data_IF_613378977868
#
_entry.id   IF_613378977868
#
_cell.length_a   1.000
_cell.length_b   1.000
_cell.length_c   1.000
_cell.angle_alpha   90.00
_cell.angle_beta   90.00
_cell.angle_gamma   90.00
#
_symmetry.space_group_name_H-M   'P 1'
#
loop_
_entity.id
_entity.type
_entity.pdbx_description
1 polymer ?
#
# COMPACT_ATOMS: atom_id res chain seq x y z
N UNK A 1 6.00 2.55 -10.02
CA UNK A 1 5.81 3.98 -10.70
C UNK A 1 6.41 5.45 -9.65
N UNK A 2 7.60 5.71 -9.83
CA UNK A 2 7.47 6.74 -8.74
C UNK A 2 7.08 7.75 -8.42
N UNK A 3 6.56 8.84 -7.41
CA UNK A 3 5.74 9.99 -7.32
C UNK A 3 3.99 9.69 -7.86
N UNK A 4 3.76 8.62 -7.93
CA UNK A 4 2.63 8.05 -8.48
C UNK A 4 1.29 8.29 -7.28
N UNK A 5 0.46 9.42 -7.35
CA UNK A 5 -0.67 8.82 -6.97
C UNK A 5 -1.42 7.51 -6.91
N UNK A 6 -2.81 7.72 -5.93
CA UNK A 6 -3.67 6.43 -6.10
C UNK A 6 -4.53 6.41 -7.16
N UNK A 7 -4.74 7.75 -7.92
CA UNK A 7 -5.54 7.97 -8.89
C UNK A 7 -4.73 7.55 -10.14
N UNK A 8 -3.32 7.81 -10.07
CA UNK A 8 -2.69 7.44 -11.78
C UNK A 8 -2.15 5.83 -11.64
N UNK A 9 -2.61 5.24 -10.62
CA UNK A 9 -2.43 3.57 -10.79
C UNK A 9 -3.94 3.95 -10.94
N UNK A 10 -5.14 3.46 -10.51
CA UNK A 10 -6.95 4.03 -11.04
C UNK A 10 -6.66 3.83 -12.44
N UNK A 11 -6.07 4.95 -13.19
CA UNK A 11 -5.89 4.60 -14.55
C UNK A 11 -5.04 4.00 -15.22
N UNK A 12 -4.00 3.36 -14.62
CA UNK A 12 -2.69 2.67 -15.81
C UNK A 12 -2.76 0.76 -15.07
N UNK A 13 -3.69 1.07 -13.72
CA UNK A 13 -3.42 -0.24 -13.50
C UNK A 13 -4.09 -1.99 -14.28
N UNK A 14 -5.41 -1.24 -15.02
CA UNK A 14 -6.13 -2.24 -15.52
C UNK A 14 -5.44 -2.67 -16.85
N UNK A 15 -4.80 -1.44 -17.71
CA UNK A 15 -4.10 -1.86 -18.65
C UNK A 15 -3.03 -2.63 -18.55
N UNK A 16 -1.72 -2.83 -17.18
CA UNK A 16 -1.09 -3.17 -17.21
C UNK A 16 -1.26 -4.64 -16.66
N UNK A 17 -2.64 -5.05 -16.05
CA UNK A 17 -3.10 -6.38 -15.60
C UNK A 17 -3.32 -7.21 -16.63
N UNK A 18 -3.97 -6.25 -17.50
CA UNK A 18 -4.03 -7.03 -19.06
C UNK A 18 -3.18 -7.61 -20.05
N UNK A 19 -1.66 -7.00 -19.65
CA UNK A 19 -0.86 -7.39 -20.34
C UNK A 19 -0.42 -8.67 -19.64
N UNK A 20 -0.91 -9.24 -18.37
CA UNK A 20 -0.02 -9.88 -17.67
C UNK A 20 -0.92 -10.91 -17.31
N UNK A 21 -1.63 -11.83 -17.99
CA UNK A 21 -2.70 -12.99 -17.86
C UNK A 21 -2.82 -14.41 -16.90
N UNK A 22 -0.98 -14.41 -16.44
CA UNK A 22 -0.80 -15.30 -15.39
C UNK A 22 -0.94 -14.61 -14.17
N UNK A 23 -0.59 -13.76 -13.87
CA UNK A 23 -1.00 -12.70 -12.85
C UNK A 23 -2.27 -13.52 -12.07
N UNK A 24 -1.90 -13.89 -10.85
CA UNK A 24 -3.36 -14.13 -10.24
C UNK A 24 -3.52 -13.43 -8.91
N UNK A 25 -2.39 -12.50 -8.03
CA UNK A 25 -2.95 -11.60 -7.35
C UNK A 25 -1.72 -10.48 -7.64
N UNK A 26 -2.50 -9.33 -6.92
CA UNK A 26 -1.91 -7.55 -7.44
C UNK A 26 -1.54 -7.42 -5.49
N UNK A 27 -0.48 -6.84 -5.54
CA UNK A 27 0.01 -6.19 -4.25
C UNK A 27 -0.04 -4.66 -5.08
N UNK A 28 -0.73 -3.65 -4.27
CA UNK A 28 -1.11 -2.34 -4.02
C UNK A 28 -0.20 -1.63 -2.97
N UNK A 29 0.91 -0.91 -3.15
CA UNK A 29 1.88 -0.37 -2.28
C UNK A 29 1.59 0.80 -3.09
N UNK A 30 0.51 2.57 -2.16
CA UNK A 30 0.41 3.83 -2.25
C UNK A 30 0.00 4.70 -1.75
N UNK A 31 0.14 5.52 -1.88
CA UNK A 31 -0.76 6.19 -0.65
C UNK A 31 0.15 7.50 -0.02
N UNK A 32 1.30 7.44 -0.06
CA UNK A 32 2.60 8.28 1.01
C UNK A 32 2.36 9.73 -0.17
N UNK A 33 2.37 9.37 -1.54
CA UNK A 33 3.05 10.49 -2.29
C UNK A 33 1.30 11.96 -2.08
N UNK A 34 0.22 11.33 -1.70
CA UNK A 34 -1.07 11.50 -1.50
C UNK A 34 -1.25 12.55 -0.27
N UNK A 35 -0.48 12.33 0.60
CA UNK A 35 -0.63 13.04 1.98
C UNK A 35 -0.10 13.89 1.26
N UNK A 36 0.44 14.31 0.92
CA UNK A 36 1.13 16.50 0.07
C UNK A 36 -0.31 17.24 -0.10
N UNK A 37 -1.76 16.24 -0.80
CA UNK A 37 -2.80 17.07 -1.10
C UNK A 37 -3.72 17.79 -0.14
N UNK A 38 -3.37 16.95 0.84
CA UNK A 38 -4.23 16.83 2.19
C UNK A 38 -5.80 17.33 2.08
N UNK A 39 -6.07 16.09 1.30
CA UNK A 39 -7.68 15.62 1.25
C UNK A 39 -7.71 14.23 1.27
N UNK A 40 -7.95 14.09 2.24
CA UNK A 40 -8.60 12.64 3.01
C UNK A 40 -9.67 11.91 2.43
N UNK A 41 -10.57 12.61 2.56
CA UNK A 41 -11.78 11.70 1.50
C UNK A 41 -11.73 11.36 0.23
N UNK A 42 -11.35 12.37 -0.88
CA UNK A 42 -10.75 11.97 -1.67
C UNK A 42 -9.94 11.11 -2.03
N UNK A 43 -8.63 10.80 -1.66
CA UNK A 43 -8.09 9.83 -1.22
C UNK A 43 -8.66 8.36 -0.72
N UNK A 44 -9.58 8.36 0.27
CA UNK A 44 -10.44 7.03 0.60
C UNK A 44 -11.31 6.80 -1.30
N UNK A 45 -11.61 7.75 -1.57
CA UNK A 45 -12.48 7.09 -2.50
C UNK A 45 -11.86 6.74 -3.69
N UNK A 46 -10.62 7.51 -4.23
CA UNK A 46 -9.49 7.03 -5.03
C UNK A 46 -9.09 5.42 -4.84
N UNK A 47 -8.86 5.24 -3.44
CA UNK A 47 -8.43 3.82 -3.26
C UNK A 47 -9.49 2.40 -3.25
N UNK A 48 -10.91 3.22 -3.02
CA UNK A 48 -12.08 2.56 -3.37
C UNK A 48 -12.20 2.10 -4.88
N UNK A 49 -11.92 3.38 -5.81
CA UNK A 49 -12.20 2.81 -7.17
C UNK A 49 -11.02 2.20 -7.75
N UNK A 50 -10.01 2.20 -7.17
CA UNK A 50 -8.80 1.67 -7.60
C UNK A 50 -8.70 -0.04 -7.43
N UNK A 51 -9.39 -0.28 -5.93
CA UNK A 51 -9.99 -1.62 -5.56
C UNK A 51 -10.78 -2.33 -6.52
N UNK A 52 -11.61 -1.56 -6.99
CA UNK A 52 -13.28 -1.82 -7.42
C UNK A 52 -12.17 -2.18 -8.66
N UNK A 53 -12.04 -1.68 -9.28
CA UNK A 53 -11.35 -1.70 -10.71
C UNK A 53 -10.25 -2.78 -10.80
N UNK A 54 -9.52 -3.35 -9.88
CA UNK A 54 -8.83 -4.24 -9.70
C UNK A 54 -9.61 -5.62 -9.99
N UNK A 55 -10.60 -5.68 -8.78
CA UNK A 55 -10.94 -7.01 -8.73
C UNK A 55 -12.20 -7.47 -9.82
N UNK A 56 -12.43 -6.38 -10.15
CA UNK A 56 -13.36 -6.49 -11.51
C UNK A 56 -12.45 -7.22 -12.89
N UNK A 57 -11.25 -7.04 -12.52
CA UNK A 57 -10.74 -7.88 -13.68
C UNK A 57 -10.24 -9.19 -13.38
N UNK A 58 -10.94 -10.27 -12.44
CA UNK A 58 -10.88 -11.60 -11.62
C UNK A 58 -9.32 -11.57 -10.96
N UNK A 59 -8.95 -10.38 -10.35
CA UNK A 59 -7.30 -11.13 -9.82
C UNK A 59 -7.89 -10.43 -8.48
N UNK A 60 -6.94 -11.27 -7.64
CA UNK A 60 -6.92 -11.01 -5.96
C UNK A 60 -6.15 -9.78 -5.99
N UNK A 61 -6.51 -9.39 -4.95
CA UNK A 61 -5.93 -7.79 -4.35
C UNK A 61 -5.30 -7.87 -2.90
N UNK A 62 -4.32 -7.33 -2.65
CA UNK A 62 -3.42 -7.50 -1.41
C UNK A 62 -3.20 -6.04 -1.29
N UNK A 63 -3.82 -5.18 0.02
CA UNK A 63 -3.12 -4.24 0.38
C UNK A 63 -2.13 -4.07 1.11
N UNK A 64 -0.70 -3.25 1.20
CA UNK A 64 0.44 -2.82 1.57
C UNK A 64 0.23 -1.78 1.94
N UNK A 65 0.14 -1.68 3.58
CA UNK A 65 0.08 -0.23 4.05
C UNK A 65 0.94 0.34 4.05
N UNK A 66 0.67 1.93 4.23
CA UNK A 66 1.44 2.72 3.85
C UNK A 66 3.31 3.45 4.84
N UNK A 67 3.99 3.48 4.23
CA UNK A 67 5.15 3.59 5.29
C UNK A 67 5.87 4.75 6.50
N UNK A 68 5.62 4.45 7.55
CA UNK A 68 6.29 5.87 8.62
C UNK A 68 7.35 6.27 7.89
N UNK A 69 7.87 6.94 6.93
CA UNK A 69 8.74 6.82 6.17
C UNK A 69 9.37 8.73 7.86
N UNK A 70 10.61 8.21 8.42
CA UNK A 70 11.19 9.50 9.41
C UNK A 70 11.31 11.04 8.97
N UNK A 71 11.53 10.97 7.42
CA UNK A 71 11.33 12.15 7.24
C UNK A 71 9.78 12.65 7.39
N UNK A 72 8.69 12.35 7.68
CA UNK A 72 7.56 13.16 7.92
C UNK A 72 7.26 13.70 9.25
N UNK A 73 6.76 15.51 9.06
CA UNK A 73 7.18 15.59 9.94
C UNK A 73 5.33 15.55 11.14
N UNK A 74 5.01 16.16 12.06
CA UNK A 74 3.96 15.45 12.83
C UNK A 74 2.77 15.49 12.00
N UNK A 75 2.19 16.95 11.25
CA UNK A 75 0.82 16.46 10.13
C UNK A 75 1.30 15.51 9.15
N UNK A 76 2.28 15.24 8.66
CA UNK A 76 2.31 14.36 7.34
C UNK A 76 2.15 12.88 8.38
N UNK A 77 2.94 12.90 9.40
CA UNK A 77 2.47 11.67 10.15
C UNK A 77 1.32 11.30 10.54
N UNK A 78 0.85 12.82 11.16
CA UNK A 78 -0.38 11.70 11.60
C UNK A 78 -2.03 11.44 10.72
N UNK A 79 -1.31 12.47 9.72
CA UNK A 79 -2.64 12.01 8.16
C UNK A 79 -2.25 10.18 7.65
N UNK A 80 -0.73 10.35 7.65
CA UNK A 80 -0.51 8.69 7.45
C UNK A 80 -1.03 7.81 8.70
N UNK A 81 -1.06 8.39 9.53
CA UNK A 81 -1.47 6.89 10.69
C UNK A 81 -3.27 7.03 10.39
N UNK A 82 -4.12 8.25 9.57
CA UNK A 82 -4.97 8.22 9.68
C UNK A 82 -6.04 7.04 8.46
N UNK A 83 -4.58 7.34 7.54
CA UNK A 83 -5.18 6.66 6.53
C UNK A 83 -4.83 5.21 6.42
N UNK A 84 -3.75 4.60 7.55
CA UNK A 84 -3.34 3.72 8.17
C UNK A 84 -4.84 2.97 8.83
N UNK A 85 -4.76 3.27 9.45
CA UNK A 85 -5.78 3.09 10.28
C UNK A 85 -7.22 2.47 9.61
N UNK A 86 -7.75 3.56 8.61
CA UNK A 86 -8.75 3.66 7.64
C UNK A 86 -8.80 2.43 6.91
N UNK A 87 -7.49 2.38 6.11
CA UNK A 87 -7.00 1.46 5.21
C UNK A 87 -7.12 0.03 5.66
N UNK A 88 -6.69 -0.38 7.07
CA UNK A 88 -6.80 -1.59 7.26
C UNK A 88 -8.03 -1.73 8.40
N UNK A 89 -8.93 -0.98 8.25
CA UNK A 89 -10.54 -0.99 9.03
C UNK A 89 -11.13 -1.87 7.54
N UNK A 90 -10.88 -0.74 6.24
CA UNK A 90 -11.70 -0.94 5.27
C UNK A 90 -11.41 -2.64 4.68
N UNK A 91 -10.04 -3.07 4.74
CA UNK A 91 -9.71 -3.89 4.07
C UNK A 91 -10.29 -5.18 5.15
N UNK A 92 -10.18 -5.03 5.91
CA UNK A 92 -10.46 -6.22 6.75
C UNK A 92 -12.44 -6.54 6.70
N UNK A 93 -13.29 -5.27 6.76
CA UNK A 93 -14.08 -5.21 6.00
C UNK A 93 -14.96 -5.80 4.67
N UNK A 94 -13.94 -5.50 3.88
CA UNK A 94 -13.89 -6.33 2.61
C UNK A 94 -13.23 -7.65 2.67
N UNK A 95 -12.85 -8.70 3.53
CA UNK A 95 -11.84 -9.45 3.53
C UNK A 95 -11.13 -9.50 2.47
N UNK A 96 -10.20 -8.00 2.40
CA UNK A 96 -8.66 -8.09 1.37
C UNK A 96 -8.08 -8.07 2.27
N UNK A 97 -6.56 -9.06 1.77
CA UNK A 97 -5.67 -9.34 2.70
C UNK A 97 -4.93 -7.80 2.94
N UNK A 98 -4.17 -7.53 4.62
CA UNK A 98 -4.05 -6.15 4.85
C UNK A 98 -2.04 -6.81 5.11
N UNK A 99 -1.28 -5.86 4.39
CA UNK A 99 0.16 -5.95 5.11
C UNK A 99 0.18 -4.79 5.75
N UNK A 100 0.28 -5.29 7.45
CA UNK A 100 0.27 -4.25 7.94
C UNK A 100 1.86 -4.09 8.13
N UNK A 101 2.67 -2.87 7.58
CA UNK A 101 4.46 -2.29 8.17
C UNK A 101 3.82 -1.21 9.22
N UNK A 102 2.91 -1.20 9.45
CA UNK A 102 3.23 0.33 10.22
C UNK A 102 4.19 0.41 11.57
N UNK A 103 3.77 -1.13 12.24
CA UNK A 103 4.66 -1.39 13.33
C UNK A 103 5.51 -1.69 13.01
N UNK A 104 5.94 -2.40 12.19
CA UNK A 104 7.32 -2.91 11.96
C UNK A 104 8.34 -2.12 11.09
N UNK A 105 7.42 -1.17 10.79
CA UNK A 105 8.72 0.17 10.62
C UNK A 105 8.46 1.43 11.17
N UNK A 106 7.70 1.80 12.60
CA UNK A 106 7.64 2.87 13.09
C UNK A 106 9.20 2.97 14.21
N UNK A 107 9.79 4.49 13.91
CA UNK A 107 10.30 4.54 14.35
C UNK A 107 12.08 3.59 14.31
N UNK A 108 11.91 2.82 13.17
CA UNK A 108 13.37 2.60 12.65
C UNK A 108 14.34 2.75 11.39
N UNK A 109 14.96 3.92 11.96
CA UNK A 109 15.39 4.61 10.51
C UNK A 109 16.36 3.87 10.36
N UNK A 110 17.21 3.36 10.67
CA UNK A 110 17.64 1.88 9.57
C UNK A 110 17.12 1.41 8.65
N UNK A 111 16.20 1.18 8.55
CA UNK A 111 15.36 0.40 6.95
C UNK A 111 15.05 1.63 6.39
N UNK A 112 15.40 3.02 6.41
CA UNK A 112 15.90 3.97 4.96
C UNK A 112 16.58 4.15 4.67
N UNK A 113 16.89 5.09 3.47
CA UNK A 113 18.04 5.15 3.12
C UNK A 113 18.47 6.95 3.98
N UNK A 114 19.43 7.35 3.59
CA UNK A 114 19.82 9.20 4.49
C UNK A 114 18.80 9.70 4.11
N UNK A 115 18.32 9.56 2.96
CA UNK A 115 17.05 10.85 2.38
C UNK A 115 15.89 10.61 3.34
N UNK A 116 15.39 9.54 4.35
CA UNK A 116 14.79 9.32 5.08
C UNK A 116 13.27 9.23 4.40
N UNK A 117 13.47 8.71 3.49
CA UNK A 117 12.12 8.43 2.74
C UNK A 117 12.06 6.98 2.06
N UNK A 118 13.00 6.75 1.20
CA UNK A 118 13.41 5.46 0.79
C UNK A 118 14.05 4.38 1.69
N UNK A 119 13.04 3.26 1.34
CA UNK A 119 14.02 2.30 1.91
C UNK A 119 15.50 1.83 1.80
N UNK A 120 16.16 1.49 2.65
CA UNK A 120 17.44 0.76 2.61
C UNK A 120 17.08 -0.47 1.80
N UNK A 121 18.75 -1.01 1.69
CA UNK A 121 18.42 -2.91 1.55
C UNK A 121 17.52 -3.68 2.59
N UNK A 122 17.66 -3.68 3.87
CA UNK A 122 17.11 -4.14 5.10
C UNK A 122 15.71 -3.57 4.93
N UNK A 123 15.46 -2.60 4.58
CA UNK A 123 14.31 -1.73 4.90
C UNK A 123 13.21 -2.74 3.40
N UNK A 124 13.63 -2.32 2.33
CA UNK A 124 13.23 -3.62 1.54
C UNK A 124 12.92 -5.26 1.31
N UNK A 125 14.11 -5.40 1.87
CA UNK A 125 13.92 -7.50 2.37
C UNK A 125 13.33 -7.33 3.54
N UNK A 126 12.89 -6.51 4.62
CA UNK A 126 11.97 -6.37 5.73
C UNK A 126 10.31 -6.19 4.73
N UNK A 127 10.07 -5.78 3.68
CA UNK A 127 8.96 -5.18 3.30
C UNK A 127 8.01 -6.53 2.75
N UNK A 128 9.42 -7.02 1.26
CA UNK A 128 9.50 -8.04 0.83
C UNK A 128 8.99 -9.07 1.94
N UNK A 129 9.72 -9.53 2.80
CA UNK A 129 9.22 -10.73 3.80
C UNK A 129 7.79 -10.73 4.37
N UNK A 130 7.11 -8.94 4.70
CA UNK A 130 6.12 -9.04 4.96
C UNK A 130 5.30 -9.30 4.40
N UNK A 131 5.05 -8.50 3.19
CA UNK A 131 4.28 -9.18 2.29
C UNK A 131 4.43 -10.73 1.60
N UNK A 132 4.97 -11.47 1.53
CA UNK A 132 5.18 -13.06 1.37
C UNK A 132 4.34 -13.61 2.42
N UNK A 133 5.16 -13.39 3.53
CA UNK A 133 3.88 -14.03 4.69
C UNK A 133 2.46 -13.52 4.67
N UNK A 134 2.03 -12.78 4.54
CA UNK A 134 0.44 -12.69 4.12
C UNK A 134 0.04 -12.74 3.04
N UNK A 135 1.16 -12.89 2.32
CA UNK A 135 0.43 -13.74 0.96
C UNK A 135 0.51 -15.47 0.99
N UNK A 136 1.23 -16.08 1.70
CA UNK A 136 1.05 -17.46 2.07
C UNK A 136 -0.09 -17.67 3.30
N UNK A 137 0.14 -17.14 4.19
CA UNK A 137 -1.08 -17.15 4.96
C UNK A 137 -2.85 -16.94 4.07
N UNK A 138 -2.72 -16.05 3.22
CA UNK A 138 -3.92 -16.06 2.58
C UNK A 138 -4.27 -17.16 1.62
N UNK A 139 -2.93 -17.48 1.02
CA UNK A 139 -3.43 -18.90 -0.29
C UNK A 139 -3.83 -20.13 0.55
N UNK A 140 -3.35 -20.62 1.96
CA UNK A 140 -3.34 -21.47 2.30
C UNK A 140 -5.27 -21.42 3.01
N UNK A 141 -6.34 -20.31 3.13
CA UNK A 141 -7.68 -20.59 2.77
C UNK A 141 -8.36 -20.83 2.05
N UNK A 142 -7.30 -20.99 0.90
CA UNK A 142 -8.24 -21.69 -0.42
C UNK A 142 -8.56 -22.95 -0.43
#
# INVERSE_FOLDING_TARGET
MPGAYVKDLHDSAPQIISQLPSVSTVVIHVGSNDLKRQQSEKLKDDFIALINSIQSTGKKCVISGPLPAPCFGDVKFSRLRQLHVWLKAFCAAKEIPFVDNFAAFFRRPELFRRDRLHLSFSGARLLSFNMNLTLETFTEKV
#
